data_IF_624437194837
#
_entry.id   IF_624437194837
#
_cell.length_a   1.000
_cell.length_b   1.000
_cell.length_c   1.000
_cell.angle_alpha   90.00
_cell.angle_beta   90.00
_cell.angle_gamma   90.00
#
_symmetry.space_group_name_H-M   'P 1'
#
loop_
_entity.id
_entity.type
_entity.pdbx_description
1 polymer ?
#
# COMPACT_ATOMS: atom_id res chain seq x y z
N UNK A 1 31.69 18.97 -5.49
CA UNK A 1 31.52 17.80 -4.22
C UNK A 1 32.93 17.12 -4.12
N UNK A 2 32.98 17.17 -2.38
CA UNK A 2 34.11 16.79 -1.55
C UNK A 2 34.79 15.23 -1.73
N UNK A 3 35.55 15.07 -1.88
CA UNK A 3 35.86 14.03 -2.87
C UNK A 3 36.56 13.10 -1.78
N UNK A 4 35.98 12.87 -0.43
CA UNK A 4 36.58 12.49 0.66
C UNK A 4 35.31 11.19 1.19
N UNK A 5 34.50 11.45 0.54
CA UNK A 5 32.83 10.86 0.69
C UNK A 5 32.91 9.14 0.44
N UNK A 6 33.71 9.26 -0.55
CA UNK A 6 33.47 7.97 -1.37
C UNK A 6 34.80 7.52 -1.82
N UNK A 7 34.81 5.93 -1.95
CA UNK A 7 36.14 5.35 -2.63
C UNK A 7 35.81 5.25 -4.26
N UNK A 8 36.94 4.39 -4.43
CA UNK A 8 37.23 4.58 -6.05
C UNK A 8 35.87 3.39 -6.26
N UNK A 9 35.24 2.34 -6.07
CA UNK A 9 34.50 1.87 -6.23
C UNK A 9 33.15 2.33 -5.85
N UNK A 10 33.01 3.68 -5.09
CA UNK A 10 31.56 3.98 -4.72
C UNK A 10 31.16 4.04 -3.78
N UNK A 11 32.04 2.90 -2.71
CA UNK A 11 31.34 2.46 -1.29
C UNK A 11 31.30 3.93 -0.62
N UNK A 12 30.55 4.40 0.15
CA UNK A 12 30.56 5.53 1.20
C UNK A 12 32.23 4.91 2.53
N UNK A 13 32.66 6.27 2.71
CA UNK A 13 33.58 6.19 3.59
C UNK A 13 33.05 6.70 4.81
N UNK A 14 31.60 7.47 5.00
CA UNK A 14 30.69 8.25 6.15
C UNK A 14 30.10 7.20 6.11
N UNK A 15 29.13 7.63 7.62
CA UNK A 15 28.02 7.64 8.37
C UNK A 15 26.94 8.22 7.01
N UNK A 16 25.71 7.20 6.76
CA UNK A 16 25.02 7.91 5.60
C UNK A 16 24.39 8.95 6.61
N UNK A 17 24.07 9.20 7.72
CA UNK A 17 23.38 10.46 8.51
C UNK A 17 24.31 11.49 8.47
N UNK A 18 25.46 11.71 8.18
CA UNK A 18 26.51 12.52 8.14
C UNK A 18 26.43 13.43 6.10
N UNK A 19 25.67 12.67 5.54
CA UNK A 19 25.34 12.65 4.11
C UNK A 19 24.70 14.54 4.14
N UNK A 20 25.06 15.07 3.35
CA UNK A 20 23.51 16.13 3.06
C UNK A 20 22.62 15.76 2.47
N UNK A 21 21.56 16.61 2.10
CA UNK A 21 20.10 15.96 1.10
C UNK A 21 20.31 15.65 -0.15
N UNK A 22 20.96 16.38 -0.62
CA UNK A 22 21.36 15.63 -2.35
C UNK A 22 21.96 14.44 -2.33
N UNK A 23 23.19 14.59 -1.50
CA UNK A 23 23.76 12.95 -1.15
C UNK A 23 23.48 11.65 -0.42
N UNK A 24 22.54 12.09 0.05
CA UNK A 24 21.24 10.91 0.39
C UNK A 24 20.43 10.31 -0.54
N UNK A 25 19.91 12.03 -1.34
CA UNK A 25 19.22 11.16 -2.58
C UNK A 25 20.16 10.35 -3.49
N UNK A 26 21.09 11.10 -3.83
CA UNK A 26 22.02 10.01 -5.24
C UNK A 26 22.22 9.07 -4.13
N UNK A 27 22.48 8.40 -3.00
CA UNK A 27 23.10 7.29 -2.44
C UNK A 27 21.73 6.47 -2.65
N UNK A 28 20.20 6.95 -1.74
CA UNK A 28 19.30 6.14 -2.57
C UNK A 28 18.77 5.27 -4.11
N UNK A 29 19.16 6.48 -4.93
CA UNK A 29 19.24 6.30 -5.82
C UNK A 29 20.10 4.87 -6.43
N UNK A 30 21.38 5.24 -6.06
CA UNK A 30 22.40 4.41 -6.41
C UNK A 30 22.10 2.92 -5.68
N UNK A 31 21.60 2.59 -4.43
CA UNK A 31 20.65 1.60 -3.74
C UNK A 31 19.52 0.65 -4.63
N UNK A 32 18.97 1.85 -4.98
CA UNK A 32 17.86 1.30 -6.10
C UNK A 32 18.32 0.63 -6.81
N UNK A 33 19.13 1.45 -7.72
CA UNK A 33 19.55 0.73 -8.80
C UNK A 33 20.55 -0.93 -8.71
N UNK A 34 21.31 -1.06 -7.55
CA UNK A 34 21.67 -2.11 -6.68
C UNK A 34 20.47 -3.30 -6.42
N UNK A 35 19.71 -3.06 -6.23
CA UNK A 35 18.56 -3.57 -6.21
C UNK A 35 17.74 -4.32 -7.40
N UNK A 36 17.78 -3.16 -8.12
CA UNK A 36 17.03 -3.60 -9.76
C UNK A 36 18.57 -4.58 -10.22
N UNK A 37 19.79 -4.71 -10.01
CA UNK A 37 20.09 -5.33 -10.86
C UNK A 37 20.54 -6.97 -9.95
N UNK A 38 20.19 -6.60 -9.18
CA UNK A 38 19.96 -8.28 -7.80
C UNK A 38 19.44 -9.42 -8.48
N UNK A 39 20.20 -10.34 -8.79
CA UNK A 39 19.60 -11.85 -9.52
C UNK A 39 19.65 -12.72 -8.25
N UNK A 40 18.64 -13.58 -8.77
CA UNK A 40 18.20 -14.78 -7.14
C UNK A 40 17.10 -14.67 -6.94
N UNK A 41 16.78 -15.99 -6.51
CA UNK A 41 15.46 -16.10 -5.38
C UNK A 41 14.65 -15.06 -5.06
N UNK A 42 14.96 -14.06 -4.65
CA UNK A 42 14.25 -12.51 -3.76
C UNK A 42 14.49 -11.74 -5.07
N UNK A 43 14.66 -11.62 -6.31
CA UNK A 43 14.72 -11.04 -7.67
C UNK A 43 13.53 -9.93 -7.75
N UNK A 44 12.05 -10.28 -7.76
CA UNK A 44 10.68 -9.80 -7.88
C UNK A 44 10.88 -8.46 -6.56
N UNK A 45 11.24 -9.45 -5.31
CA UNK A 45 11.12 -8.07 -4.67
C UNK A 45 12.23 -7.44 -4.24
N UNK A 46 13.65 -7.47 -4.57
CA UNK A 46 14.23 -6.25 -4.94
C UNK A 46 13.86 -5.42 -6.10
N UNK A 47 13.65 -5.78 -7.25
CA UNK A 47 12.98 -5.06 -8.23
C UNK A 47 11.62 -4.38 -7.97
N UNK A 48 10.73 -4.55 -7.17
CA UNK A 48 9.61 -4.31 -6.13
C UNK A 48 10.51 -3.01 -5.45
N UNK A 49 11.32 -3.13 -4.63
CA UNK A 49 11.73 -1.81 -3.56
C UNK A 49 12.17 -1.33 -4.03
N UNK A 50 13.41 -1.35 -5.45
CA UNK A 50 14.14 -0.80 -6.01
C UNK A 50 13.44 0.50 -6.69
N UNK A 51 12.40 -0.09 -7.48
CA UNK A 51 11.14 0.55 -8.82
C UNK A 51 10.27 1.74 -7.41
N UNK A 52 10.42 1.50 -6.25
CA UNK A 52 9.70 2.29 -5.84
C UNK A 52 10.36 3.37 -4.55
N UNK A 53 11.50 2.72 -4.49
CA UNK A 53 12.59 3.94 -4.03
C UNK A 53 12.41 5.17 -5.10
N UNK A 54 13.07 4.70 -6.30
CA UNK A 54 13.10 5.25 -7.80
C UNK A 54 11.82 6.22 -8.21
N UNK A 55 10.75 5.57 -8.28
CA UNK A 55 9.40 6.35 -8.03
C UNK A 55 8.96 7.03 -6.94
N UNK A 56 9.46 7.64 -5.54
CA UNK A 56 9.51 8.17 -4.79
C UNK A 56 10.41 8.96 -5.18
N UNK A 57 12.02 9.05 -4.90
CA UNK A 57 12.67 10.05 -5.31
C UNK A 57 12.64 11.19 -6.73
N UNK A 58 11.93 10.65 -7.37
CA UNK A 58 11.76 11.01 -9.10
C UNK A 58 10.14 12.08 -8.81
N UNK A 59 9.55 11.74 -8.33
CA UNK A 59 8.41 12.17 -8.17
C UNK A 59 7.66 13.05 -6.99
N UNK A 60 9.05 13.42 -6.24
CA UNK A 60 8.91 13.98 -4.72
C UNK A 60 8.13 13.50 -3.82
N UNK A 61 7.47 12.34 -4.09
CA UNK A 61 6.96 11.62 -3.38
C UNK A 61 7.49 10.90 -1.52
N UNK A 62 6.85 10.40 -0.81
CA UNK A 62 7.03 9.41 0.36
C UNK A 62 7.13 8.25 -0.20
N UNK A 63 8.40 7.57 0.83
CA UNK A 63 8.67 6.30 0.73
C UNK A 63 7.79 5.34 1.19
N UNK A 64 6.45 6.00 2.09
CA UNK A 64 5.78 5.61 2.47
C UNK A 64 4.54 5.10 2.15
N UNK A 65 4.51 6.43 0.82
CA UNK A 65 3.38 6.46 0.21
C UNK A 65 3.03 5.49 -1.04
N UNK A 66 4.54 5.28 -1.60
CA UNK A 66 5.28 4.37 -2.71
C UNK A 66 5.25 2.87 -1.75
N UNK A 67 5.95 2.72 -0.80
CA UNK A 67 5.66 1.58 -0.60
C UNK A 67 4.36 1.07 0.01
N UNK A 68 3.24 1.50 0.77
CA UNK A 68 1.76 1.53 0.86
C UNK A 68 1.55 1.38 2.40
N UNK A 69 2.95 2.08 2.91
CA UNK A 69 3.04 2.18 4.45
C UNK A 69 1.90 3.21 5.34
N UNK A 70 1.87 3.90 4.72
CA UNK A 70 1.35 5.11 5.44
C UNK A 70 -0.18 5.10 4.93
N UNK A 71 -1.20 5.70 5.57
CA UNK A 71 -2.31 6.52 5.23
C UNK A 71 -1.49 7.66 4.43
N UNK A 72 -2.20 8.49 2.95
CA UNK A 72 -2.18 9.47 2.27
C UNK A 72 -2.12 10.54 3.04
N UNK A 73 -0.71 11.46 2.92
CA UNK A 73 -0.61 12.89 3.24
C UNK A 73 -1.85 13.84 3.45
N UNK A 74 -2.49 14.11 4.74
CA UNK A 74 -3.70 15.16 4.80
C UNK A 74 -4.62 14.30 5.65
N UNK A 75 -4.45 13.13 5.50
CA UNK A 75 -5.14 11.79 6.80
C UNK A 75 -5.03 12.32 8.20
N UNK A 76 -5.79 12.43 8.21
CA UNK A 76 -5.91 12.45 10.27
C UNK A 76 -5.84 11.02 10.68
N UNK A 77 -6.27 9.98 10.04
CA UNK A 77 -5.93 8.62 10.39
C UNK A 77 -4.56 8.49 10.78
N UNK A 78 -4.50 7.52 12.44
CA UNK A 78 -3.50 7.07 12.50
C UNK A 78 -3.29 5.60 11.51
N UNK A 79 -2.38 4.94 11.64
CA UNK A 79 -1.27 3.90 10.82
C UNK A 79 -2.14 2.35 11.21
N UNK A 80 -2.63 2.33 12.55
CA UNK A 80 -3.69 1.39 13.29
C UNK A 80 -4.92 1.93 11.92
N UNK A 81 -5.57 2.60 12.31
CA UNK A 81 -6.74 3.22 11.84
C UNK A 81 -6.86 2.64 10.62
N UNK A 82 -5.73 3.25 9.34
CA UNK A 82 -5.68 2.87 8.14
C UNK A 82 -5.65 1.74 7.92
N UNK A 83 -4.68 1.04 8.67
CA UNK A 83 -4.43 -0.56 8.40
C UNK A 83 -5.85 -1.20 8.82
N UNK A 84 -6.47 -1.34 9.74
CA UNK A 84 -7.77 -1.84 9.85
C UNK A 84 -8.89 -1.18 8.93
N UNK A 85 -9.37 -0.16 8.56
CA UNK A 85 -9.96 0.43 7.62
C UNK A 85 -9.72 -0.35 6.48
N UNK A 86 -8.29 -0.59 5.49
CA UNK A 86 -8.10 -1.22 4.35
C UNK A 86 -7.95 -2.69 4.49
N UNK A 87 -7.93 -3.09 5.53
CA UNK A 87 -8.20 -4.44 6.17
C UNK A 87 -9.84 -5.04 5.60
N UNK A 88 -10.59 -3.91 6.47
CA UNK A 88 -12.26 -4.28 6.66
C UNK A 88 -12.32 -3.84 4.79
N UNK A 89 -12.17 -2.68 4.09
CA UNK A 89 -12.42 -2.68 2.97
C UNK A 89 -12.06 -3.60 1.79
N UNK A 90 -10.91 -4.14 2.35
CA UNK A 90 -10.50 -5.49 1.43
C UNK A 90 -11.67 -6.81 1.69
N UNK A 91 -12.20 -6.87 2.85
CA UNK A 91 -13.25 -7.73 3.16
C UNK A 91 -14.41 -7.70 2.70
N UNK A 92 -14.90 -6.39 2.11
CA UNK A 92 -16.08 -5.56 2.01
C UNK A 92 -16.35 -6.20 0.36
N UNK A 93 -14.78 -6.08 -0.37
CA UNK A 93 -14.77 -6.36 -2.14
C UNK A 93 -14.93 -7.72 -2.13
N UNK A 94 -13.98 -8.40 -1.24
CA UNK A 94 -13.85 -9.78 -1.37
C UNK A 94 -15.41 -10.69 -1.31
N UNK A 95 -16.17 -10.28 0.21
CA UNK A 95 -17.81 -10.52 0.39
C UNK A 95 -18.55 -9.61 -0.95
N UNK A 96 -18.56 -8.85 -1.88
CA UNK A 96 -18.67 -8.38 -2.66
C UNK A 96 -18.43 -9.34 -4.04
N UNK A 97 -17.22 -9.76 -4.41
CA UNK A 97 -17.06 -10.71 -5.33
C UNK A 97 -17.47 -12.23 -5.49
N UNK A 98 -17.32 -12.88 -4.27
CA UNK A 98 -18.16 -13.88 -3.73
C UNK A 98 -19.64 -14.09 -4.21
N UNK A 99 -20.46 -12.68 -3.80
CA UNK A 99 -21.88 -12.60 -3.80
C UNK A 99 -22.09 -12.56 -5.51
N UNK A 100 -21.09 -12.34 -6.34
CA UNK A 100 -20.73 -11.93 -7.87
C UNK A 100 -21.52 -11.01 -7.92
N UNK A 101 -22.06 -9.92 -7.61
CA UNK A 101 -22.22 -8.47 -7.61
C UNK A 101 -21.99 -7.51 -6.50
N UNK A 102 -21.64 -6.05 -6.61
CA UNK A 102 -21.58 -5.12 -5.42
C UNK A 102 -22.98 -4.90 -5.36
N UNK A 103 -24.31 -5.29 -6.17
CA UNK A 103 -25.64 -4.75 -5.68
C UNK A 103 -26.07 -5.72 -4.70
N UNK A 104 -25.73 -6.75 -5.13
CA UNK A 104 -25.93 -8.50 -4.14
C UNK A 104 -25.66 -8.40 -2.76
N UNK A 105 -24.25 -7.98 -2.91
CA UNK A 105 -23.68 -7.56 -1.59
C UNK A 105 -24.20 -6.27 -0.56
N UNK A 106 -24.53 -5.27 -0.81
CA UNK A 106 -25.34 -4.42 -0.38
C UNK A 106 -26.90 -4.82 -0.47
N UNK A 107 -27.21 -6.08 -0.91
CA UNK A 107 -28.47 -6.14 -0.25
C UNK A 107 -28.52 -7.27 1.19
N UNK A 108 -27.71 -7.98 0.90
CA UNK A 108 -27.11 -8.66 1.98
C UNK A 108 -27.14 -7.78 3.63
N UNK A 109 -25.98 -7.11 3.63
CA UNK A 109 -25.14 -5.80 4.04
C UNK A 109 -26.72 -5.01 4.72
N UNK A 110 -27.81 -4.64 3.96
CA UNK A 110 -29.11 -4.18 3.96
C UNK A 110 -30.00 -4.75 4.80
N UNK A 111 -29.49 -6.25 5.24
CA UNK A 111 -30.78 -7.17 5.38
C UNK A 111 -31.91 -7.69 4.42
N UNK A 112 -32.17 -7.40 3.03
CA UNK A 112 -33.03 -7.42 1.67
C UNK A 112 -32.66 -8.75 1.59
N UNK A 113 -31.14 -9.54 1.63
CA UNK A 113 -31.82 -11.11 0.95
C UNK A 113 -30.70 -11.28 2.37
N UNK A 114 -30.69 -12.72 2.67
CA UNK A 114 -30.39 -13.69 3.43
C UNK A 114 -28.57 -13.95 3.16
N UNK A 115 -27.69 -13.62 4.01
CA UNK A 115 -26.23 -14.12 3.76
C UNK A 115 -26.33 -15.80 3.06
N UNK A 116 -25.61 -15.54 2.17
CA UNK A 116 -25.87 -16.54 1.21
C UNK A 116 -24.74 -17.70 2.46
N UNK A 117 -24.94 -19.75 2.74
CA UNK A 117 -24.10 -20.01 3.71
C UNK A 117 -22.67 -20.19 3.69
N UNK A 118 -22.20 -20.25 2.21
CA UNK A 118 -20.78 -20.91 2.10
C UNK A 118 -20.19 -18.83 2.39
N UNK A 119 -21.31 -18.13 2.96
CA UNK A 119 -20.42 -16.55 3.40
C UNK A 119 -20.60 -16.33 4.69
N UNK A 120 -21.44 -16.92 5.20
CA UNK A 120 -21.60 -16.53 6.87
C UNK A 120 -20.30 -16.23 7.83
N UNK A 121 -18.95 -17.24 7.38
CA UNK A 121 -18.04 -17.07 8.41
C UNK A 121 -16.94 -15.63 7.63
N UNK A 122 -17.19 -15.00 6.65
CA UNK A 122 -16.68 -14.07 6.10
C UNK A 122 -17.73 -12.42 6.19
N UNK A 123 -19.02 -12.82 6.65
CA UNK A 123 -20.25 -12.16 7.36
C UNK A 123 -19.70 -11.70 8.85
N UNK A 124 -19.24 -12.67 9.56
CA UNK A 124 -19.55 -12.57 10.47
C UNK A 124 -17.91 -11.80 10.68
N UNK A 125 -16.60 -12.34 10.33
CA UNK A 125 -15.64 -11.33 10.30
C UNK A 125 -15.55 -9.70 9.93
N UNK A 126 -16.73 -9.51 8.81
CA UNK A 126 -17.19 -8.08 8.82
C UNK A 126 -17.77 -7.78 9.82
N UNK A 127 -18.69 -8.03 10.32
CA UNK A 127 -19.43 -7.82 11.64
C UNK A 127 -18.56 -7.48 12.89
N UNK A 128 -17.32 -8.15 13.23
CA UNK A 128 -16.55 -8.09 14.08
C UNK A 128 -15.27 -6.67 13.82
N UNK A 129 -15.15 -6.27 12.60
CA UNK A 129 -14.83 -4.99 12.62
C UNK A 129 -15.72 -3.70 12.94
N UNK A 130 -16.76 -4.32 13.15
CA UNK A 130 -17.84 -2.72 13.15
C UNK A 130 -19.01 -2.73 12.66
N UNK A 131 -19.87 -1.52 12.14
CA UNK A 131 -20.77 -1.21 11.20
C UNK A 131 -20.84 -1.65 9.90
N UNK A 132 -21.56 -2.44 9.19
CA UNK A 132 -21.50 -2.54 7.78
C UNK A 132 -21.76 -1.66 7.46
N UNK A 133 -21.31 -1.28 5.57
CA UNK A 133 -21.91 -0.13 4.85
C UNK A 133 -22.84 -0.72 4.77
N UNK A 134 -23.90 0.89 4.86
CA UNK A 134 -25.31 1.17 4.77
C UNK A 134 -25.50 2.20 4.16
N UNK A 135 -24.73 3.05 3.20
CA UNK A 135 -25.06 3.90 2.41
C UNK A 135 -25.35 3.11 0.64
N UNK A 136 -26.17 3.40 -0.35
CA UNK A 136 -26.22 2.93 -1.51
C UNK A 136 -24.87 3.37 -1.97
N UNK A 137 -24.49 2.28 -2.61
CA UNK A 137 -22.98 2.06 -4.14
C UNK A 137 -21.85 2.38 -3.04
N UNK A 138 -22.14 1.97 -1.89
CA UNK A 138 -21.05 1.78 -1.02
C UNK A 138 -19.80 0.82 -1.46
N UNK A 139 -20.35 0.06 -2.09
CA UNK A 139 -19.13 -1.05 -2.08
C UNK A 139 -18.18 -0.59 -3.31
N UNK A 140 -19.35 0.00 -4.93
CA UNK A 140 -19.27 0.45 -6.03
C UNK A 140 -17.72 1.47 -5.81
N UNK A 141 -18.19 2.43 -4.61
CA UNK A 141 -17.09 3.87 -4.61
C UNK A 141 -16.03 3.42 -3.84
N UNK A 142 -15.85 2.38 -2.89
CA UNK A 142 -15.06 1.46 -2.48
C UNK A 142 -14.07 1.07 -3.11
N UNK A 143 -14.71 0.54 -4.78
CA UNK A 143 -14.04 -0.45 -5.66
C UNK A 143 -13.31 0.92 -6.79
N UNK A 144 -13.92 2.39 -7.08
CA UNK A 144 -13.11 3.52 -7.97
C UNK A 144 -11.87 3.45 -6.70
N UNK A 145 -12.08 3.72 -5.86
CA UNK A 145 -11.46 4.53 -4.83
C UNK A 145 -9.60 3.87 -5.03
N UNK A 146 -9.98 2.24 -4.85
CA UNK A 146 -9.21 1.51 -5.48
C UNK A 146 -8.00 1.40 -6.86
N UNK A 147 -9.48 2.28 -8.18
CA UNK A 147 -8.47 1.96 -8.88
C UNK A 147 -7.39 3.21 -9.29
N UNK A 148 -8.29 4.06 -8.40
CA UNK A 148 -7.70 5.77 -9.06
C UNK A 148 -6.06 5.81 -8.20
N UNK A 149 -5.76 4.98 -7.59
CA UNK A 149 -4.32 4.66 -6.48
C UNK A 149 -3.87 3.73 -6.99
N UNK A 150 -4.04 3.11 -8.49
CA UNK A 150 -3.33 2.35 -9.26
C UNK A 150 -2.30 3.44 -10.23
#
# INVERSE_FOLDING_TARGET
>A
MDKRVRNPFGHLLVCPSKLNHLERCQELARCAGLLLAQTGPNQKTYTWLGDNILKALNNDQSLDETLGIRPPRGSRQTYANWKQQTQRNNLILRFANECGSDGKAEAVFHGKQPCPENLVGLYSQLKAFGRLPNSPGSVSRLRNLKSDTR
#
